data_IF_582272947702
#
_entry.id   IF_582272947702
#
_cell.length_a   1.000
_cell.length_b   1.000
_cell.length_c   1.000
_cell.angle_alpha   90.00
_cell.angle_beta   90.00
_cell.angle_gamma   90.00
#
_symmetry.space_group_name_H-M   'P 1'
#
loop_
_entity.id
_entity.type
_entity.pdbx_description
1 polymer ?
#
# COMPACT_ATOMS: atom_id res chain seq x y z
N UNK A 1 -2.85 -3.94 -9.67
CA UNK A 1 -1.71 -3.32 -11.11
C UNK A 1 -2.57 -2.69 -12.27
N UNK A 2 -3.55 -2.54 -12.70
CA UNK A 2 -4.29 -1.80 -13.94
C UNK A 2 -4.16 0.17 -13.42
N UNK A 3 -4.89 -0.03 -12.18
CA UNK A 3 -5.11 1.37 -11.53
C UNK A 3 -3.76 2.03 -12.02
N UNK A 4 -2.80 1.63 -11.20
CA UNK A 4 -1.20 1.92 -11.04
C UNK A 4 -0.19 2.15 -12.29
N UNK A 5 -0.76 1.28 -12.82
CA UNK A 5 -0.10 1.63 -14.86
C UNK A 5 -1.38 2.14 -15.08
N UNK A 6 -2.42 2.91 -15.21
CA UNK A 6 -3.21 4.25 -15.82
C UNK A 6 -2.54 5.10 -15.34
N UNK A 7 -2.96 5.59 -13.90
CA UNK A 7 -2.35 6.65 -13.16
C UNK A 7 -0.82 7.21 -13.99
N UNK A 8 -0.13 6.12 -13.90
CA UNK A 8 1.45 6.28 -14.26
C UNK A 8 1.46 7.03 -15.79
N UNK A 9 0.59 6.34 -16.50
CA UNK A 9 0.80 6.37 -18.25
C UNK A 9 0.04 7.57 -18.34
N UNK A 10 -0.69 8.28 -17.41
CA UNK A 10 -1.36 9.70 -17.67
C UNK A 10 -0.96 10.69 -16.52
N UNK A 11 0.11 10.14 -16.79
CA UNK A 11 1.67 11.32 -15.59
C UNK A 11 0.65 11.44 -14.16
N UNK A 12 -0.08 10.88 -13.40
CA UNK A 12 -1.05 11.30 -12.16
C UNK A 12 0.33 10.89 -10.86
N UNK A 13 0.57 11.98 -10.16
CA UNK A 13 1.07 11.73 -9.48
C UNK A 13 0.63 10.32 -8.09
N UNK A 14 2.01 9.52 -7.90
CA UNK A 14 1.51 8.21 -7.47
C UNK A 14 2.65 7.56 -6.26
N UNK A 15 2.71 6.93 -5.24
CA UNK A 15 3.55 6.73 -4.28
C UNK A 15 4.17 5.29 -5.72
N UNK A 16 6.00 5.16 -5.75
CA UNK A 16 6.65 4.19 -6.44
C UNK A 16 6.06 3.08 -5.79
N UNK A 17 5.78 2.28 -6.87
CA UNK A 17 5.13 1.31 -6.56
C UNK A 17 5.84 -0.21 -7.70
N UNK A 18 6.47 -1.44 -7.00
CA UNK A 18 6.50 -2.18 -7.10
C UNK A 18 5.90 -3.61 -7.49
N UNK A 19 5.60 -4.33 -8.34
CA UNK A 19 4.63 -5.81 -8.20
C UNK A 19 5.85 -6.65 -8.21
N UNK A 20 5.82 -7.44 -7.07
CA UNK A 20 6.66 -8.77 -6.10
C UNK A 20 6.16 -10.05 -6.38
N UNK A 21 7.01 -10.82 -6.79
CA UNK A 21 6.99 -12.43 -6.88
C UNK A 21 7.97 -13.12 -6.34
N UNK A 22 8.00 -14.03 -6.55
CA UNK A 22 9.20 -14.70 -5.61
C UNK A 22 10.44 -14.66 -6.20
N UNK A 23 11.07 -14.18 -7.62
CA UNK A 23 12.42 -13.99 -8.02
C UNK A 23 13.08 -12.64 -8.30
N UNK A 24 12.12 -11.80 -7.51
CA UNK A 24 12.22 -10.41 -7.54
C UNK A 24 12.36 -9.24 -6.30
N UNK A 25 11.81 -10.29 -5.47
CA UNK A 25 11.96 -9.68 -4.01
C UNK A 25 13.12 -9.32 -3.57
N UNK A 26 14.31 -9.27 -4.10
CA UNK A 26 15.27 -8.71 -4.06
C UNK A 26 15.75 -6.79 -4.92
N UNK A 27 14.72 -6.80 -5.47
CA UNK A 27 14.55 -5.69 -6.13
C UNK A 27 13.85 -4.42 -5.08
N UNK A 28 13.15 -4.48 -3.95
CA UNK A 28 12.14 -3.80 -3.23
C UNK A 28 13.21 -2.61 -2.53
N UNK A 29 14.20 -3.28 -1.84
CA UNK A 29 15.06 -2.17 -1.24
C UNK A 29 15.89 -1.09 -2.20
N UNK A 30 16.15 -1.47 -3.34
CA UNK A 30 17.07 -0.56 -3.65
C UNK A 30 15.82 0.47 -4.93
N UNK A 31 14.71 -0.25 -4.70
CA UNK A 31 13.74 0.65 -5.74
C UNK A 31 12.88 1.66 -4.79
N UNK A 32 12.52 1.11 -3.66
CA UNK A 32 11.78 1.75 -3.01
C UNK A 32 12.37 2.15 -1.30
N UNK A 33 13.17 1.23 -1.19
CA UNK A 33 13.85 2.06 0.42
C UNK A 33 12.84 1.02 1.47
N UNK A 34 13.05 1.60 2.33
CA UNK A 34 11.94 1.49 3.80
C UNK A 34 12.05 2.71 4.48
N UNK A 35 10.93 2.71 5.04
CA UNK A 35 10.07 1.90 4.98
C UNK A 35 9.06 1.50 4.02
N UNK A 36 8.82 0.85 4.02
CA UNK A 36 7.75 0.55 2.74
C UNK A 36 6.37 -0.51 3.14
N UNK A 37 5.20 0.09 2.10
CA UNK A 37 3.93 -0.80 2.40
C UNK A 37 4.18 -2.26 1.17
N UNK A 38 3.02 -3.12 2.57
CA UNK A 38 2.97 -4.63 1.55
C UNK A 38 1.66 -4.76 1.18
N UNK A 39 0.89 -4.93 0.28
CA UNK A 39 -0.66 -5.19 0.11
C UNK A 39 -0.55 -6.48 -0.75
N UNK A 40 -1.62 -6.95 -0.17
CA UNK A 40 -2.41 -8.28 -0.90
C UNK A 40 -2.91 -7.93 -2.30
N UNK A 41 -3.12 -8.69 -3.42
CA UNK A 41 -4.01 -8.17 -4.83
C UNK A 41 -5.12 -8.59 -4.32
N UNK A 42 -6.08 -7.20 -4.52
CA UNK A 42 -7.41 -7.62 -4.77
C UNK A 42 -8.27 -7.51 -3.24
N UNK A 43 -7.23 -7.07 -2.22
CA UNK A 43 -7.90 -7.08 -1.05
C UNK A 43 -8.55 -5.40 -0.39
N UNK A 44 -9.58 -5.53 -0.02
CA UNK A 44 -10.27 -4.24 0.62
C UNK A 44 -10.31 -3.96 2.21
N UNK A 45 -10.89 -2.61 2.20
CA UNK A 45 -10.70 -2.26 3.78
C UNK A 45 -9.49 -3.12 4.35
N UNK A 46 -8.20 -2.22 3.90
CA UNK A 46 -6.59 -3.10 4.31
C UNK A 46 -6.69 -3.76 5.19
N UNK A 47 -7.44 -4.81 4.76
CA UNK A 47 -6.94 -6.05 4.91
C UNK A 47 -5.69 -6.57 3.82
N UNK A 48 -4.86 -7.23 4.58
CA UNK A 48 -3.75 -7.61 4.12
C UNK A 48 -2.85 -6.86 3.61
N UNK A 49 -2.52 -5.48 4.58
CA UNK A 49 -2.06 -4.41 4.02
C UNK A 49 -0.94 -3.88 5.15
N UNK A 50 0.37 -4.09 5.27
CA UNK A 50 1.24 -4.75 5.96
C UNK A 50 2.29 -3.28 5.62
N UNK A 51 3.14 -2.95 6.85
CA UNK A 51 4.24 -2.04 7.08
C UNK A 51 5.57 -2.84 7.33
N UNK A 52 6.69 -3.33 6.73
CA UNK A 52 8.31 -2.64 7.05
C UNK A 52 8.99 -1.72 7.27
N UNK A 53 9.50 -2.07 8.83
CA UNK A 53 9.79 -0.35 8.82
C UNK A 53 11.17 -0.67 8.35
N UNK A 54 11.75 -2.08 8.48
CA UNK A 54 13.47 -2.31 8.49
C UNK A 54 13.80 -3.17 7.12
N UNK A 55 14.19 -3.58 6.96
CA UNK A 55 14.83 -4.48 5.69
C UNK A 55 14.80 -6.06 6.28
N UNK A 56 14.99 -6.15 7.76
CA UNK A 56 14.89 -7.48 8.21
C UNK A 56 13.28 -7.94 7.99
N UNK A 57 12.41 -7.11 8.09
CA UNK A 57 11.11 -7.69 8.40
C UNK A 57 10.48 -7.79 6.84
N UNK A 58 11.27 -7.38 5.70
CA UNK A 58 10.68 -7.75 4.53
C UNK A 58 10.23 -9.23 4.30
N UNK A 59 11.46 -10.23 4.28
CA UNK A 59 11.49 -11.32 4.13
C UNK A 59 10.71 -12.12 4.03
N UNK A 60 10.46 -12.51 6.20
CA UNK A 60 9.51 -13.30 6.75
C UNK A 60 7.80 -12.26 6.19
N UNK A 61 7.98 -11.18 6.02
CA UNK A 61 6.49 -10.63 5.57
C UNK A 61 6.02 -11.25 4.22
N UNK A 62 6.90 -11.48 3.26
CA UNK A 62 7.26 -11.36 2.06
C UNK A 62 6.64 -13.38 1.42
N UNK A 63 6.89 -13.73 2.04
CA UNK A 63 7.01 -15.12 2.65
C UNK A 63 5.36 -15.37 3.10
N UNK A 64 5.17 -14.67 3.71
CA UNK A 64 3.74 -15.09 4.35
C UNK A 64 2.43 -14.50 3.67
N UNK A 65 2.98 -13.59 2.55
CA UNK A 65 1.98 -12.82 1.91
C UNK A 65 2.14 -14.11 0.42
N UNK A 66 3.21 -14.47 -0.17
CA UNK A 66 3.21 -14.76 -0.96
C UNK A 66 2.83 -16.20 -0.84
N UNK A 67 2.55 -16.82 0.04
CA UNK A 67 1.84 -18.30 -0.02
C UNK A 67 0.11 -18.17 -0.16
N UNK A 68 0.11 -16.62 0.10
CA UNK A 68 -1.73 -16.69 -0.18
C UNK A 68 -1.82 -15.87 -1.65
N UNK A 69 -0.47 -15.54 -2.17
CA UNK A 69 -1.01 -15.05 -2.95
C UNK A 69 0.41 -14.84 -4.44
N UNK A 70 0.26 -15.01 -5.43
CA UNK A 70 1.55 -15.58 -6.40
C UNK A 70 2.02 -13.78 -6.70
N UNK A 71 1.46 -13.23 -6.02
CA UNK A 71 1.91 -11.19 -6.74
C UNK A 71 1.82 -10.87 -4.87
N UNK A 72 2.82 -9.43 -4.90
CA UNK A 72 2.16 -8.59 -3.80
C UNK A 72 2.79 -7.47 -4.48
N UNK A 73 2.07 -6.14 -4.04
CA UNK A 73 2.30 -4.88 -4.51
C UNK A 73 3.22 -4.13 -3.11
N UNK A 74 4.09 -3.72 -3.47
CA UNK A 74 5.15 -3.29 -2.39
C UNK A 74 4.92 -2.05 -3.08
N UNK A 75 4.85 -0.63 -2.42
CA UNK A 75 4.74 0.67 -2.51
C UNK A 75 5.52 1.47 -1.44
N UNK A 76 5.93 2.40 -1.84
CA UNK A 76 7.00 3.39 -0.84
C UNK A 76 6.24 3.74 0.18
N UNK A 77 6.61 3.89 1.38
CA UNK A 77 5.38 4.73 2.30
C UNK A 77 5.81 6.21 2.25
N UNK A 78 4.91 6.49 2.68
CA UNK A 78 4.44 8.01 2.56
C UNK A 78 3.86 8.75 3.61
N UNK A 79 4.97 9.31 4.84
CA UNK A 79 4.08 9.65 6.04
C UNK A 79 3.33 10.97 5.94
N UNK A 80 2.29 10.58 6.36
CA UNK A 80 0.94 11.55 6.62
C UNK A 80 -0.05 11.54 8.02
N UNK A 81 -0.36 12.52 8.09
CA UNK A 81 -0.88 12.73 9.25
C UNK A 81 -2.51 12.50 9.18
N UNK A 82 -2.96 12.76 7.97
CA UNK A 82 -4.12 12.48 7.31
C UNK A 82 -4.44 12.01 6.07
N UNK A 83 -5.27 11.61 5.24
CA UNK A 83 -5.51 11.17 4.14
C UNK A 83 -7.06 12.08 3.66
N UNK A 84 -6.84 11.84 2.66
CA UNK A 84 -8.17 12.57 1.52
C UNK A 84 -8.88 11.44 1.24
N UNK A 85 -10.06 11.82 1.30
CA UNK A 85 -11.37 10.96 0.67
C UNK A 85 -11.82 11.74 -0.15
N UNK A 86 -12.08 11.83 -1.34
CA UNK A 86 -13.06 12.26 -2.49
C UNK A 86 -13.36 12.12 -3.37
N UNK A 87 -14.76 12.48 -3.53
CA UNK A 87 -16.27 11.55 -4.04
C UNK A 87 -16.23 12.40 -5.20
N UNK A 88 -16.26 11.60 -6.38
CA UNK A 88 -17.00 12.00 -7.58
C UNK A 88 -17.76 11.57 -8.37
N UNK A 89 -18.70 12.21 -8.99
CA UNK A 89 -19.67 12.02 -9.79
C UNK A 89 -19.91 12.78 -10.72
N UNK A 90 -20.25 12.11 -12.19
CA UNK A 90 -20.41 12.73 -13.24
C UNK A 90 -19.13 13.82 -13.95
N UNK A 91 -17.96 13.40 -13.39
CA UNK A 91 -16.67 14.62 -13.00
C UNK A 91 -16.68 15.38 -12.59
N UNK A 92 -17.76 15.70 -11.53
CA UNK A 92 -17.42 16.54 -10.09
C UNK A 92 -17.15 16.34 -9.03
N UNK A 93 -16.68 16.84 -7.82
CA UNK A 93 -16.20 16.61 -6.28
C UNK A 93 -17.33 17.06 -5.86
N UNK A 94 -18.16 16.13 -5.37
CA UNK A 94 -19.27 15.92 -5.02
C UNK A 94 -19.05 16.41 -2.77
N UNK A 95 -18.04 15.55 -2.61
CA UNK A 95 -17.43 15.77 -0.64
C UNK A 95 -15.93 15.54 -0.98
N UNK A 96 -15.29 15.83 -0.05
CA UNK A 96 -13.88 16.45 0.32
C UNK A 96 -13.53 15.78 2.41
N UNK A 97 -13.41 14.82 2.43
CA UNK A 97 -13.20 14.37 4.10
C UNK A 97 -11.60 13.81 4.07
N UNK A 98 -11.75 14.62 5.25
CA UNK A 98 -10.25 14.32 6.03
C UNK A 98 -10.05 13.45 7.04
N UNK A 99 -9.40 12.40 6.87
CA UNK A 99 -8.90 11.18 7.81
C UNK A 99 -7.90 11.24 7.99
N UNK A 100 -7.74 11.46 9.60
CA UNK A 100 -6.84 11.67 10.34
C UNK A 100 -6.25 10.15 10.60
N UNK A 101 -5.35 9.47 10.69
CA UNK A 101 -4.52 8.56 11.40
C UNK A 101 -5.34 8.18 13.09
N UNK A 102 -5.10 6.83 12.81
CA UNK A 102 -5.84 6.26 14.37
C UNK A 102 -4.72 6.63 15.24
N UNK A 103 -4.44 7.14 16.38
CA UNK A 103 -3.61 7.06 17.40
C UNK A 103 -2.82 6.03 17.80
N UNK A 104 -1.46 6.42 17.60
CA UNK A 104 -0.20 5.55 17.51
C UNK A 104 -0.56 4.66 16.57
N UNK A 105 -1.28 4.98 14.78
CA UNK A 105 -1.00 4.00 14.09
C UNK A 105 -0.71 4.70 12.82
N UNK A 106 -0.38 4.25 11.63
CA UNK A 106 -0.13 4.89 10.64
C UNK A 106 -1.22 4.59 9.30
N UNK A 107 -2.52 4.07 9.82
CA UNK A 107 -3.73 3.71 8.70
C UNK A 107 -5.06 4.50 9.45
N UNK A 108 -5.82 5.27 8.98
CA UNK A 108 -6.89 5.84 9.30
C UNK A 108 -7.82 4.82 9.92
N UNK A 109 -7.53 3.56 10.14
CA UNK A 109 -8.50 2.53 10.66
C UNK A 109 -7.31 1.24 11.36
N UNK A 110 -7.68 0.96 12.28
CA UNK A 110 -6.77 0.12 13.41
C UNK A 110 -7.76 -1.29 13.48
N UNK A 111 -7.05 -2.17 12.67
CA UNK A 111 -8.15 -3.05 12.83
C UNK A 111 -7.32 -3.83 13.72
N UNK A 112 -7.94 -4.43 14.88
CA UNK A 112 -7.91 -4.95 16.14
C UNK A 112 -8.09 -6.70 15.58
N UNK A 113 -7.07 -7.68 14.76
CA UNK A 113 -7.48 -8.61 14.69
C UNK A 113 -7.21 -9.56 16.15
N UNK A 114 -8.32 -9.99 16.49
CA UNK A 114 -8.90 -11.01 17.38
C UNK A 114 -8.69 -11.96 16.73
N UNK A 115 -7.60 -12.76 17.49
CA UNK A 115 -6.87 -13.99 17.93
C UNK A 115 -7.58 -15.22 17.08
#
# INVERSE_FOLDING_TARGET
>A
MYLNELLTRQHIPVPRTLIVHRDNIGAIVPSLGVPVVLKEPGGGFSVGVHKAERREELEPLLRRLLEKSELVIAQEYVPTDFDWRVTVLERRALFVCKYFMAPGHWQVHKYEHDG
#
